data_IF_089107270409
#
_entry.id   IF_089107270409
#
_cell.length_a   1.000
_cell.length_b   1.000
_cell.length_c   1.000
_cell.angle_alpha   90.00
_cell.angle_beta   90.00
_cell.angle_gamma   90.00
#
_symmetry.space_group_name_H-M   'P 1'
#
loop_
_entity.id
_entity.type
_entity.pdbx_description
1 polymer ?
#
# COMPACT_ATOMS: atom_id res chain seq x y z
N UNK A 1 -14.58 27.75 29.70
CA UNK A 1 -15.52 26.99 29.11
C UNK A 1 -15.89 25.46 29.05
N UNK A 2 -16.58 25.44 29.21
CA UNK A 2 -17.24 23.58 29.44
C UNK A 2 -17.07 23.06 27.88
N UNK A 3 -16.01 22.51 27.97
CA UNK A 3 -15.94 21.44 26.08
C UNK A 3 -16.63 20.13 26.32
N UNK A 4 -17.33 19.68 25.34
CA UNK A 4 -17.67 18.38 25.31
C UNK A 4 -17.13 17.53 24.12
N UNK A 5 -16.38 17.85 23.71
CA UNK A 5 -15.36 17.48 22.49
C UNK A 5 -14.10 17.04 22.66
N UNK A 6 -13.77 15.86 22.42
CA UNK A 6 -12.25 15.83 22.14
C UNK A 6 -11.81 14.75 20.87
N UNK A 7 -10.22 15.52 20.29
CA UNK A 7 -9.94 14.99 18.97
C UNK A 7 -8.72 14.11 19.33
N UNK A 8 -9.24 12.70 18.64
CA UNK A 8 -8.37 11.32 18.79
C UNK A 8 -7.39 11.46 17.79
N UNK A 9 -6.23 11.77 18.30
CA UNK A 9 -5.32 11.82 17.05
C UNK A 9 -3.93 10.51 17.02
N UNK A 10 -3.39 10.23 15.74
CA UNK A 10 -2.83 9.00 15.55
C UNK A 10 -2.93 7.80 15.62
N UNK A 11 -4.14 7.42 14.98
CA UNK A 11 -4.72 6.37 15.26
C UNK A 11 -4.48 5.65 14.40
N UNK A 12 -4.47 4.54 14.11
CA UNK A 12 -3.91 3.23 12.50
C UNK A 12 -5.05 3.87 11.61
N UNK A 13 -5.07 3.51 10.20
CA UNK A 13 -5.97 3.64 9.34
C UNK A 13 -6.58 2.60 9.23
N UNK A 14 -7.43 2.01 8.78
CA UNK A 14 -8.07 1.13 8.68
C UNK A 14 -8.52 -0.11 9.37
N UNK A 15 -8.08 0.87 10.91
CA UNK A 15 -8.28 -0.22 12.16
C UNK A 15 -9.79 0.13 12.80
N UNK A 16 -10.36 -0.87 13.79
CA UNK A 16 -11.47 -0.66 14.39
C UNK A 16 -11.37 -0.22 15.90
N UNK A 17 -12.12 1.25 16.29
CA UNK A 17 -12.07 1.15 17.75
C UNK A 17 -12.95 1.38 18.28
N UNK A 18 -12.74 1.54 19.65
CA UNK A 18 -13.92 1.66 20.43
C UNK A 18 -13.50 2.30 21.66
N UNK A 19 -14.74 3.15 21.38
CA UNK A 19 -14.29 4.84 22.26
C UNK A 19 -15.56 4.89 23.45
N UNK A 20 -15.05 5.20 24.71
CA UNK A 20 -16.22 5.55 25.74
C UNK A 20 -16.02 6.60 26.34
N UNK A 21 -16.51 7.37 26.97
CA UNK A 21 -17.02 8.55 27.77
C UNK A 21 -17.12 8.51 28.85
N UNK A 22 -16.03 8.99 30.35
CA UNK A 22 -16.68 8.82 31.33
C UNK A 22 -16.93 10.86 32.18
N UNK A 23 -17.40 10.84 32.80
CA UNK A 23 -17.52 11.99 33.65
C UNK A 23 -16.91 12.27 34.87
N UNK A 24 -16.52 13.68 35.17
CA UNK A 24 -15.74 13.43 36.33
C UNK A 24 -15.51 14.60 37.36
N UNK A 25 -15.99 14.69 38.28
CA UNK A 25 -16.24 15.68 39.07
C UNK A 25 -15.07 15.68 40.45
N UNK A 26 -15.27 16.73 41.13
CA UNK A 26 -14.32 16.69 42.50
C UNK A 26 -14.77 15.37 43.65
N UNK A 27 -15.64 14.66 43.81
CA UNK A 27 -16.16 13.47 44.25
C UNK A 27 -15.42 12.25 43.70
N UNK A 28 -15.48 12.04 41.85
CA UNK A 28 -15.11 10.94 41.60
C UNK A 28 -15.52 10.91 40.40
N UNK A 29 -15.30 9.51 39.47
CA UNK A 29 -15.57 9.32 38.13
C UNK A 29 -17.28 8.39 38.15
N UNK A 30 -18.13 9.13 36.99
CA UNK A 30 -19.37 8.24 36.22
C UNK A 30 -18.91 6.59 36.11
N UNK A 31 -19.82 6.19 35.89
CA UNK A 31 -20.25 4.89 34.88
C UNK A 31 -19.42 5.44 33.27
N UNK A 32 -18.84 4.59 32.76
CA UNK A 32 -18.56 4.77 31.25
C UNK A 32 -20.25 4.57 30.29
N UNK A 33 -19.53 5.81 29.04
CA UNK A 33 -21.24 5.17 28.42
C UNK A 33 -21.01 4.00 27.33
N UNK A 34 -21.68 4.24 26.80
CA UNK A 34 -21.89 2.95 25.88
C UNK A 34 -20.67 3.34 24.87
N UNK A 35 -20.37 2.22 24.08
CA UNK A 35 -19.12 1.74 23.29
C UNK A 35 -19.68 2.41 22.02
N UNK A 36 -18.79 3.17 21.74
CA UNK A 36 -18.99 3.36 20.27
C UNK A 36 -17.80 3.06 19.55
N UNK A 37 -17.98 1.97 18.11
CA UNK A 37 -17.51 1.84 17.48
C UNK A 37 -17.31 2.08 16.17
N UNK A 38 -15.72 2.56 15.75
CA UNK A 38 -16.03 3.25 14.06
C UNK A 38 -14.56 2.47 13.96
N UNK A 39 -14.66 2.48 12.20
CA UNK A 39 -13.78 2.33 11.73
C UNK A 39 -12.81 3.72 11.13
N UNK A 40 -11.67 3.73 11.03
CA UNK A 40 -10.56 4.65 10.23
C UNK A 40 -10.68 4.52 9.05
N UNK A 41 -10.54 5.44 8.43
CA UNK A 41 -10.39 5.60 6.40
C UNK A 41 -8.96 4.53 6.50
N UNK A 42 -9.03 4.45 5.64
CA UNK A 42 -7.32 3.71 4.98
C UNK A 42 -6.65 4.83 4.32
N UNK A 43 -5.18 4.34 4.02
CA UNK A 43 -4.27 5.44 3.62
C UNK A 43 -3.74 4.46 2.68
N UNK A 44 -2.87 4.96 2.29
CA UNK A 44 -2.06 4.53 1.23
C UNK A 44 -0.83 3.26 1.50
N UNK A 45 -1.06 1.97 0.97
CA UNK A 45 0.48 1.45 1.70
C UNK A 45 1.52 1.85 2.08
N UNK A 46 2.36 1.77 3.34
CA UNK A 46 3.36 2.46 4.00
C UNK A 46 4.57 1.40 3.64
N UNK A 47 4.59 0.49 3.06
CA UNK A 47 5.81 -0.10 2.45
C UNK A 47 5.37 -0.39 1.44
N UNK A 48 6.95 -1.07 0.65
CA UNK A 48 6.51 -1.46 -0.77
C UNK A 48 6.59 -2.92 -0.88
N UNK A 49 6.31 -3.37 -2.05
CA UNK A 49 6.53 -4.65 -2.39
C UNK A 49 8.53 -5.68 -2.23
N UNK A 50 7.80 -6.88 -1.56
CA UNK A 50 9.41 -7.20 -1.50
C UNK A 50 10.32 -8.48 -2.71
N UNK A 51 10.95 -9.12 -2.03
CA UNK A 51 11.42 -9.99 -3.38
C UNK A 51 11.53 -9.41 -4.84
N UNK A 52 11.79 -8.32 -5.05
CA UNK A 52 10.91 -7.97 -6.48
C UNK A 52 12.67 -8.20 -7.54
N UNK A 53 11.87 -9.28 -8.72
CA UNK A 53 12.98 -9.60 -9.38
C UNK A 53 12.61 -9.54 -10.68
N UNK A 54 13.43 -9.71 -12.15
CA UNK A 54 12.90 -9.28 -13.28
C UNK A 54 13.74 -10.35 -13.73
N UNK A 55 12.93 -11.32 -14.65
CA UNK A 55 13.86 -12.03 -15.58
C UNK A 55 13.50 -11.75 -17.14
N UNK A 56 14.48 -12.15 -18.06
CA UNK A 56 14.16 -12.15 -19.40
C UNK A 56 13.39 -13.52 -19.61
N UNK A 57 12.36 -12.99 -20.08
CA UNK A 57 11.76 -14.82 -20.90
C UNK A 57 11.51 -14.96 -22.42
N UNK A 58 11.88 -13.59 -22.96
CA UNK A 58 12.13 -13.72 -24.48
C UNK A 58 13.07 -12.38 -24.82
N UNK A 59 13.91 -12.38 -26.00
CA UNK A 59 13.70 -11.35 -26.67
C UNK A 59 13.34 -9.65 -26.67
N UNK A 60 12.25 -10.01 -26.12
CA UNK A 60 10.94 -8.81 -26.15
C UNK A 60 10.08 -8.60 -24.89
N UNK A 61 10.62 -9.67 -24.07
CA UNK A 61 9.81 -9.33 -22.70
C UNK A 61 10.69 -9.56 -21.43
N UNK A 62 10.08 -9.45 -20.42
CA UNK A 62 10.66 -9.69 -19.14
C UNK A 62 9.48 -10.43 -18.09
N UNK A 63 9.75 -10.94 -17.46
CA UNK A 63 8.83 -11.47 -16.12
C UNK A 63 9.32 -10.70 -15.08
N UNK A 64 8.37 -9.43 -14.50
CA UNK A 64 8.75 -9.23 -13.34
C UNK A 64 7.97 -9.77 -12.01
N UNK A 65 8.72 -10.95 -11.22
CA UNK A 65 7.70 -11.03 -10.00
C UNK A 65 8.33 -10.17 -8.30
N UNK A 66 7.08 -10.30 -7.75
CA UNK A 66 7.62 -10.20 -6.19
C UNK A 66 6.60 -10.72 -5.05
N UNK A 67 6.60 -10.50 -4.27
CA UNK A 67 5.56 -10.53 -2.76
C UNK A 67 5.17 -9.37 -2.41
N UNK A 68 3.90 -9.31 -2.45
CA UNK A 68 3.04 -8.29 -1.23
C UNK A 68 3.37 -7.89 -0.11
N UNK A 69 3.59 -7.10 0.49
CA UNK A 69 4.12 -6.18 1.71
C UNK A 69 3.58 -6.84 2.93
N UNK A 70 4.05 -6.54 3.81
CA UNK A 70 2.55 -7.60 5.12
C UNK A 70 1.50 -6.48 5.26
N UNK A 71 0.23 -6.98 4.97
CA UNK A 71 -1.02 -6.65 5.40
C UNK A 71 -1.15 -5.75 6.29
N UNK A 72 -0.83 -5.84 7.55
CA UNK A 72 -0.72 -4.63 8.54
C UNK A 72 0.29 -3.16 7.73
N UNK A 73 0.67 -3.08 6.92
CA UNK A 73 1.26 -2.18 6.13
C UNK A 73 0.14 -1.31 5.01
N UNK A 74 -1.05 -2.44 4.73
CA UNK A 74 -1.13 -2.10 4.03
C UNK A 74 -2.44 -0.78 3.98
N UNK A 75 -2.55 -0.41 5.17
CA UNK A 75 -3.17 0.91 5.55
C UNK A 75 -4.44 0.63 5.06
N UNK A 76 -5.40 -0.44 4.36
CA UNK A 76 -6.48 -0.50 3.54
C UNK A 76 -6.26 -1.91 3.22
N UNK A 77 -7.51 -2.17 1.78
CA UNK A 77 -7.60 -3.49 1.51
C UNK A 77 -6.33 -2.86 -0.12
N UNK A 78 -5.35 -3.71 -0.09
CA UNK A 78 -4.31 -3.81 -1.40
C UNK A 78 -5.37 -4.01 -2.52
N UNK A 79 -5.54 -2.83 -3.28
CA UNK A 79 -5.74 -2.89 -4.88
C UNK A 79 -4.95 -3.90 -6.20
N UNK A 80 -3.71 -3.18 -6.37
CA UNK A 80 -3.00 -3.64 -6.99
C UNK A 80 -1.61 -2.78 -7.20
N UNK A 81 -0.79 -3.46 -7.95
CA UNK A 81 0.50 -2.44 -8.42
C UNK A 81 0.82 -1.73 -9.20
N UNK A 82 1.68 -0.85 -9.61
CA UNK A 82 2.12 -0.39 -10.90
C UNK A 82 3.54 -0.96 -11.28
N UNK A 83 3.75 -1.64 -12.31
CA UNK A 83 5.12 -1.99 -12.49
C UNK A 83 5.87 -1.23 -13.76
N UNK A 84 6.48 -0.66 -13.38
CA UNK A 84 7.48 0.59 -14.57
C UNK A 84 8.82 0.08 -14.95
N UNK A 85 8.69 0.18 -16.08
CA UNK A 85 9.65 0.01 -16.84
C UNK A 85 10.32 1.48 -17.62
N UNK A 86 11.54 0.99 -18.14
CA UNK A 86 12.43 2.24 -18.81
C UNK A 86 13.81 1.82 -18.81
N UNK A 87 13.92 2.55 -20.72
CA UNK A 87 15.23 2.13 -20.89
C UNK A 87 16.53 2.53 -19.99
N UNK A 88 17.19 2.29 -19.75
CA UNK A 88 18.71 2.60 -18.67
C UNK A 88 19.02 3.45 -19.45
N UNK A 89 19.60 4.51 -19.11
CA UNK A 89 20.07 5.71 -19.42
C UNK A 89 18.87 6.72 -20.00
N UNK A 90 17.45 6.41 -20.35
CA UNK A 90 16.45 7.44 -21.05
C UNK A 90 16.71 8.36 -19.96
N UNK A 91 16.90 8.42 -18.60
CA UNK A 91 16.76 9.99 -17.27
C UNK A 91 17.19 10.60 -18.30
N UNK A 92 18.67 10.76 -18.51
CA UNK A 92 19.40 11.77 -19.33
C UNK A 92 18.98 12.43 -20.61
N UNK A 93 17.45 11.71 -20.81
CA UNK A 93 16.88 11.69 -22.28
C UNK A 93 15.49 12.48 -21.92
N UNK A 94 15.50 12.54 -20.92
CA UNK A 94 13.78 13.02 -20.07
C UNK A 94 12.78 12.28 -20.15
N UNK A 95 13.34 11.31 -20.03
CA UNK A 95 12.21 9.99 -20.52
C UNK A 95 11.47 9.81 -19.11
N UNK A 96 10.48 9.65 -18.39
CA UNK A 96 9.99 8.69 -17.39
C UNK A 96 9.65 6.97 -17.42
N UNK A 97 9.25 6.57 -16.26
CA UNK A 97 8.77 5.05 -16.74
C UNK A 97 7.26 4.98 -17.31
N UNK A 98 7.35 3.99 -17.64
CA UNK A 98 6.31 3.99 -18.85
C UNK A 98 5.49 2.82 -17.44
N UNK A 99 4.24 2.83 -17.11
CA UNK A 99 3.77 1.95 -16.38
C UNK A 99 2.47 0.97 -16.11
N UNK A 100 2.35 -0.30 -16.09
CA UNK A 100 1.51 -1.12 -16.23
C UNK A 100 1.01 -1.26 -14.87
N UNK A 101 -0.56 -1.24 -15.09
CA UNK A 101 -1.81 -1.46 -13.62
C UNK A 101 -1.36 -2.99 -13.58
N UNK A 102 -1.67 -3.92 -12.54
CA UNK A 102 -1.60 -5.25 -12.10
C UNK A 102 -2.23 -5.31 -10.68
N UNK A 103 -3.61 -5.50 -11.26
CA UNK A 103 -4.68 -5.94 -9.99
C UNK A 103 -3.86 -7.29 -9.07
N UNK A 104 -4.77 -7.35 -8.01
CA UNK A 104 -4.14 -8.47 -7.01
C UNK A 104 -5.23 -9.55 -7.33
N UNK A 105 -4.21 -11.20 -7.43
CA UNK A 105 -5.02 -12.35 -7.92
C UNK A 105 -5.43 -12.30 -6.22
N UNK A 106 -6.80 -12.58 -6.59
CA UNK A 106 -7.98 -12.95 -5.21
C UNK A 106 -7.29 -14.22 -4.72
N UNK A 107 -7.18 -14.22 -3.32
CA UNK A 107 -5.74 -14.86 -2.69
C UNK A 107 -4.44 -14.89 -2.22
N UNK A 108 -4.19 -14.36 -3.45
CA UNK A 108 -2.33 -14.54 -3.40
C UNK A 108 -1.86 -13.80 -2.17
N UNK A 109 -1.41 -14.14 -1.06
CA UNK A 109 -0.85 -14.07 0.21
C UNK A 109 0.91 -14.28 0.00
N UNK A 110 1.50 -14.70 -1.71
CA UNK A 110 2.80 -15.22 -2.02
C UNK A 110 2.71 -15.03 -2.99
N UNK A 111 4.10 -14.83 -3.80
CA UNK A 111 4.66 -14.46 -5.20
C UNK A 111 3.40 -14.08 -6.00
N UNK A 112 3.47 -12.67 -6.57
CA UNK A 112 2.69 -12.49 -7.71
C UNK A 112 3.91 -12.33 -8.79
N UNK A 113 3.25 -12.05 -10.40
CA UNK A 113 3.87 -11.92 -11.43
C UNK A 113 3.29 -11.60 -12.35
N UNK A 114 3.76 -10.83 -13.50
CA UNK A 114 3.77 -9.73 -14.43
C UNK A 114 4.78 -10.04 -15.87
N UNK A 115 4.50 -9.97 -16.96
CA UNK A 115 5.11 -10.12 -17.98
C UNK A 115 5.02 -8.69 -19.12
N UNK A 116 6.21 -8.20 -18.93
CA UNK A 116 6.11 -7.09 -19.73
C UNK A 116 6.47 -7.33 -21.06
N UNK A 117 5.90 -7.08 -21.99
CA UNK A 117 6.01 -7.80 -23.51
C UNK A 117 6.19 -5.81 -24.15
N UNK A 118 6.54 -6.18 -25.73
CA UNK A 118 7.09 -5.76 -26.31
C UNK A 118 8.17 -4.54 -26.15
N UNK A 119 8.75 -5.41 -25.31
CA UNK A 119 10.66 -4.37 -25.38
C UNK A 119 11.67 -4.48 -26.88
N UNK A 120 12.35 -4.09 -26.76
CA UNK A 120 13.56 -3.93 -27.30
C UNK A 120 14.65 -4.44 -27.63
N UNK A 121 14.92 -5.43 -27.76
CA UNK A 121 15.57 -6.59 -27.95
C UNK A 121 17.19 -5.89 -27.68
N UNK A 122 18.09 -6.73 -27.32
CA UNK A 122 19.46 -6.77 -26.72
C UNK A 122 19.64 -5.50 -25.92
N UNK A 123 18.51 -5.08 -25.13
CA UNK A 123 18.33 -3.39 -24.70
C UNK A 123 18.45 -3.72 -22.98
N UNK A 124 18.86 -3.08 -21.76
CA UNK A 124 18.98 -2.60 -21.20
C UNK A 124 18.08 -2.01 -20.44
N UNK A 125 16.60 -2.51 -19.20
CA UNK A 125 15.96 -2.44 -19.08
C UNK A 125 16.48 -1.95 -17.55
N UNK A 126 15.37 -0.62 -16.79
CA UNK A 126 14.92 -0.28 -15.05
C UNK A 126 13.87 -0.95 -15.17
N UNK A 127 13.63 -1.36 -14.08
CA UNK A 127 12.23 -2.17 -13.67
C UNK A 127 12.19 -1.40 -12.27
N UNK A 128 10.62 -0.69 -12.10
CA UNK A 128 10.43 -0.02 -10.95
C UNK A 128 8.71 -0.94 -10.10
N UNK A 129 8.73 -1.10 -9.11
CA UNK A 129 7.40 -1.99 -8.65
C UNK A 129 6.83 -0.42 -7.62
N UNK A 130 5.78 -0.41 -8.13
CA UNK A 130 4.84 0.36 -6.36
C UNK A 130 3.39 -0.07 -6.19
#
# INVERSE_FOLDING_TARGET
>A
GSTTSALLNDLLPAKVYQVRVVAVNSVGESPSSEPLTLRTEGEAPSATPINVRAMGVSSHAVQVSWTPPDADSWNGQLLGYYVGHRLDGAVSQGRSFSFDTVGVTAGAAGEETWTVAGLQSFTRYIFVLQ
#
